data_IF_867547447083
#
_entry.id   IF_867547447083
#
_cell.length_a   1.000
_cell.length_b   1.000
_cell.length_c   1.000
_cell.angle_alpha   90.00
_cell.angle_beta   90.00
_cell.angle_gamma   90.00
#
_symmetry.space_group_name_H-M   'P 1'
#
loop_
_entity.id
_entity.type
_entity.pdbx_description
1 polymer ?
#
# COMPACT_ATOMS: atom_id res chain seq x y z
N UNK A 1 13.12 -41.67 12.51
CA UNK A 1 12.14 -40.58 13.04
C UNK A 1 12.80 -39.07 13.57
N UNK A 2 11.74 -37.87 13.38
CA UNK A 2 12.09 -36.46 14.30
C UNK A 2 11.27 -36.97 15.39
N UNK A 3 11.89 -36.50 16.54
CA UNK A 3 11.61 -36.55 18.08
C UNK A 3 10.47 -34.85 18.02
N UNK A 4 9.14 -35.34 18.82
CA UNK A 4 8.62 -34.71 19.05
C UNK A 4 9.39 -32.91 19.07
N UNK A 5 10.23 -33.15 19.81
CA UNK A 5 11.26 -32.13 19.90
C UNK A 5 12.05 -31.17 18.79
N UNK A 6 11.91 -32.34 17.44
CA UNK A 6 12.66 -31.49 16.41
C UNK A 6 11.78 -31.32 15.93
N UNK A 7 10.42 -31.75 15.79
CA UNK A 7 9.21 -31.48 15.35
C UNK A 7 8.94 -30.10 15.94
N UNK A 8 8.79 -29.45 17.25
CA UNK A 8 8.60 -28.38 17.66
C UNK A 8 9.65 -27.58 17.22
N UNK A 9 10.90 -27.72 17.24
CA UNK A 9 11.62 -26.87 16.68
C UNK A 9 11.41 -26.35 15.16
N UNK A 10 10.98 -27.23 14.20
CA UNK A 10 11.02 -27.25 12.78
C UNK A 10 9.83 -25.94 13.18
N UNK A 11 8.59 -26.42 13.52
CA UNK A 11 7.46 -25.27 13.66
C UNK A 11 7.67 -23.77 14.12
N UNK A 12 8.98 -23.89 15.22
CA UNK A 12 9.46 -22.51 15.28
C UNK A 12 10.63 -21.95 14.24
N UNK A 13 11.11 -22.50 14.00
CA UNK A 13 12.19 -21.89 12.40
C UNK A 13 11.16 -21.79 11.45
N UNK A 14 9.78 -22.62 11.23
CA UNK A 14 9.10 -22.04 9.89
C UNK A 14 8.07 -20.73 10.44
N UNK A 15 8.13 -20.82 11.94
CA UNK A 15 7.52 -19.75 12.21
C UNK A 15 8.26 -18.40 12.29
N UNK A 16 9.43 -18.35 12.62
CA UNK A 16 10.97 -17.33 12.19
C UNK A 16 11.03 -16.70 10.93
N UNK A 17 10.54 -18.04 10.36
CA UNK A 17 11.33 -17.42 8.67
C UNK A 17 10.00 -16.84 7.95
N UNK A 18 8.73 -17.10 8.28
CA UNK A 18 7.39 -16.58 7.84
C UNK A 18 7.52 -14.94 8.41
N UNK A 19 7.93 -15.28 9.63
CA UNK A 19 8.09 -13.60 10.06
C UNK A 19 8.67 -12.74 9.91
N UNK A 20 9.91 -13.26 9.44
CA UNK A 20 11.09 -11.97 8.87
C UNK A 20 10.58 -12.11 7.28
N UNK A 21 10.19 -13.04 6.33
CA UNK A 21 9.72 -12.96 5.17
C UNK A 21 8.49 -11.70 5.57
N UNK A 22 7.77 -11.79 6.17
CA UNK A 22 6.37 -10.81 6.30
C UNK A 22 6.49 -9.49 6.48
N UNK A 23 7.70 -8.96 8.06
CA UNK A 23 8.18 -7.91 8.20
C UNK A 23 8.96 -7.59 7.03
N UNK A 24 9.95 -8.04 5.93
CA UNK A 24 10.43 -8.03 5.05
C UNK A 24 9.63 -7.03 3.75
N UNK A 25 8.26 -8.00 3.68
CA UNK A 25 7.54 -7.28 2.83
C UNK A 25 6.51 -6.16 2.81
N UNK A 26 6.53 -5.95 4.39
CA UNK A 26 5.72 -5.05 5.19
C UNK A 26 7.01 -3.66 4.79
N UNK A 27 8.11 -3.56 5.43
CA UNK A 27 9.23 -2.94 5.40
C UNK A 27 9.35 -2.79 3.62
N UNK A 28 9.41 -3.62 2.90
CA UNK A 28 9.25 -2.98 2.05
C UNK A 28 8.44 -2.46 1.04
N UNK A 29 7.44 -2.54 1.32
CA UNK A 29 5.69 -1.66 0.92
C UNK A 29 6.03 0.02 0.94
N UNK A 30 6.35 0.48 2.94
CA UNK A 30 6.78 1.29 3.08
C UNK A 30 7.92 2.10 2.69
N UNK A 31 8.57 1.62 2.47
CA UNK A 31 10.11 2.35 2.02
C UNK A 31 10.23 2.63 0.67
N UNK A 32 9.51 1.17 0.05
CA UNK A 32 8.71 1.57 -1.60
C UNK A 32 8.24 2.69 -2.01
N UNK A 33 7.24 2.91 -0.82
CA UNK A 33 6.00 4.48 -0.91
C UNK A 33 6.77 5.48 -0.78
N UNK A 34 7.52 5.67 -0.20
CA UNK A 34 8.32 6.32 0.56
C UNK A 34 9.59 6.73 -0.34
N UNK A 35 9.97 6.15 -0.77
CA UNK A 35 11.02 5.93 -2.28
C UNK A 35 10.22 7.02 -4.00
N UNK A 36 9.41 6.04 -3.88
CA UNK A 36 8.15 6.93 -4.81
C UNK A 36 7.87 7.96 -4.99
N UNK A 37 7.40 8.71 -3.91
CA UNK A 37 7.43 9.98 -4.02
C UNK A 37 8.39 10.63 -3.62
N UNK A 38 9.89 10.28 -3.37
CA UNK A 38 11.09 10.81 -3.74
C UNK A 38 11.75 11.06 -4.94
N UNK A 39 11.61 10.30 -5.49
CA UNK A 39 12.17 9.65 -6.61
C UNK A 39 12.32 11.02 -7.49
N UNK A 40 11.68 11.60 -8.14
CA UNK A 40 11.34 12.80 -8.02
C UNK A 40 12.07 14.46 -7.83
N UNK A 41 12.13 14.41 -6.87
CA UNK A 41 12.78 15.82 -5.86
C UNK A 41 14.30 16.02 -6.79
N UNK A 42 14.68 14.83 -7.23
CA UNK A 42 16.18 15.30 -7.88
C UNK A 42 15.88 15.96 -9.10
N UNK A 43 15.13 16.67 -8.74
CA UNK A 43 14.72 18.65 -9.54
C UNK A 43 14.87 19.28 -8.59
N UNK A 44 15.63 20.17 -8.05
CA UNK A 44 15.51 20.98 -6.88
C UNK A 44 14.18 21.64 -7.68
N UNK A 45 13.32 21.72 -6.27
CA UNK A 45 12.08 23.55 -6.64
C UNK A 45 12.38 24.30 -6.45
N UNK A 46 13.22 25.10 -6.75
CA UNK A 46 13.70 26.56 -6.37
C UNK A 46 13.21 26.92 -5.78
N UNK A 47 13.07 27.19 -4.16
CA UNK A 47 12.28 27.95 -3.41
C UNK A 47 12.77 29.38 -3.10
N UNK A 48 11.94 30.54 -3.11
CA UNK A 48 11.89 31.42 -3.21
C UNK A 48 13.32 32.09 -2.41
N UNK A 49 13.67 31.19 -1.44
CA UNK A 49 14.27 31.58 0.22
C UNK A 49 15.17 30.57 0.02
N UNK A 50 16.77 30.91 -0.62
CA UNK A 50 18.28 29.85 -0.59
C UNK A 50 17.95 29.43 0.93
N UNK A 51 17.92 28.39 1.15
CA UNK A 51 17.47 27.19 2.32
C UNK A 51 17.59 25.75 1.36
N UNK A 52 18.71 25.30 1.45
CA UNK A 52 19.13 24.07 1.30
C UNK A 52 18.11 22.89 1.67
N UNK A 53 16.91 23.38 2.27
CA UNK A 53 16.04 22.74 3.06
C UNK A 53 15.24 21.82 1.79
N UNK A 54 15.26 20.49 1.70
CA UNK A 54 14.56 19.89 0.79
C UNK A 54 13.26 19.37 1.55
N UNK A 55 12.37 20.34 0.95
CA UNK A 55 10.71 19.79 1.39
C UNK A 55 10.27 19.08 0.50
N UNK A 56 10.06 18.46 1.89
CA UNK A 56 9.07 16.97 1.16
C UNK A 56 7.49 17.47 0.85
N UNK A 57 7.24 16.36 0.18
CA UNK A 57 5.62 16.51 -0.24
C UNK A 57 4.91 16.52 1.10
N UNK A 58 4.27 17.30 1.08
CA UNK A 58 3.01 17.43 2.28
C UNK A 58 2.51 16.02 2.60
N UNK A 59 1.81 15.49 1.65
CA UNK A 59 1.46 13.91 1.19
C UNK A 59 2.45 12.97 1.81
N UNK A 60 3.41 13.12 2.07
CA UNK A 60 4.60 12.29 2.59
C UNK A 60 4.36 11.88 4.59
N UNK A 61 4.72 13.77 4.82
CA UNK A 61 4.10 13.87 6.19
C UNK A 61 2.67 13.44 6.73
N UNK A 62 1.78 13.88 6.10
CA UNK A 62 0.32 13.65 6.11
C UNK A 62 0.36 12.32 6.44
N UNK A 63 0.75 11.16 5.67
CA UNK A 63 0.69 9.88 5.56
C UNK A 63 2.14 9.18 6.45
N UNK A 64 2.77 9.58 7.13
CA UNK A 64 3.47 9.32 8.75
C UNK A 64 2.53 9.51 9.16
N UNK A 65 2.44 10.82 9.60
CA UNK A 65 1.07 11.24 10.89
C UNK A 65 0.27 10.65 11.01
N UNK A 66 -0.49 9.65 9.67
CA UNK A 66 -1.71 8.92 10.11
C UNK A 66 -1.39 7.68 10.48
N UNK A 67 -0.12 7.05 9.67
CA UNK A 67 0.09 5.38 10.46
C UNK A 67 0.79 5.62 11.74
N UNK A 68 1.48 7.15 12.30
CA UNK A 68 1.57 7.16 14.08
C UNK A 68 0.30 7.18 14.85
N UNK A 69 -0.73 7.71 13.77
CA UNK A 69 -1.54 7.98 14.70
C UNK A 69 -2.32 6.53 14.74
N UNK A 70 -2.66 5.87 13.81
CA UNK A 70 -3.12 4.58 13.78
C UNK A 70 -2.40 3.38 14.51
N UNK A 71 -0.93 3.13 14.59
CA UNK A 71 -0.07 2.79 15.41
C UNK A 71 -0.19 3.21 16.83
N UNK A 72 -0.38 4.35 17.19
CA UNK A 72 -1.05 4.80 18.77
C UNK A 72 -2.31 4.50 18.85
N UNK A 73 -3.60 4.42 18.40
CA UNK A 73 -4.90 4.39 18.79
C UNK A 73 -5.07 2.88 18.74
N UNK A 74 -3.94 1.88 18.05
CA UNK A 74 -4.21 0.42 17.08
C UNK A 74 -5.73 0.53 16.75
N UNK A 75 -5.91 1.19 16.05
CA UNK A 75 -7.88 1.22 15.44
C UNK A 75 -7.30 2.00 13.89
N UNK A 76 -7.68 1.58 12.88
CA UNK A 76 -8.01 2.25 11.86
C UNK A 76 -9.44 3.27 11.82
N UNK A 77 -9.58 4.22 12.13
CA UNK A 77 -10.78 5.19 12.18
C UNK A 77 -10.39 6.43 11.45
N UNK A 78 -11.86 6.51 10.64
CA UNK A 78 -12.57 8.14 9.94
C UNK A 78 -12.25 8.62 10.79
N UNK A 79 -12.27 8.97 12.02
CA UNK A 79 -12.30 10.20 13.13
C UNK A 79 -10.86 10.40 13.08
N UNK A 80 -9.22 9.68 13.28
CA UNK A 80 -8.21 9.31 13.41
C UNK A 80 -7.63 10.24 11.90
N UNK A 81 -8.18 9.73 11.10
CA UNK A 81 -7.53 9.75 9.66
C UNK A 81 -8.17 11.47 9.53
N UNK A 82 -9.43 11.89 10.15
CA UNK A 82 -9.93 13.25 9.63
C UNK A 82 -9.15 14.30 10.54
N UNK A 83 -8.97 13.80 11.57
CA UNK A 83 -8.10 14.71 12.43
C UNK A 83 -6.80 15.00 11.83
N UNK A 84 -6.12 13.83 11.54
CA UNK A 84 -4.84 13.85 11.56
C UNK A 84 -4.76 15.22 9.75
N UNK A 85 -5.75 14.86 8.99
CA UNK A 85 -6.11 15.53 7.78
C UNK A 85 -5.91 17.46 8.00
N UNK A 86 -7.37 17.18 9.27
CA UNK A 86 -7.28 18.67 9.94
C UNK A 86 -5.79 19.59 10.56
N UNK A 87 -4.68 18.87 10.57
CA UNK A 87 -3.47 19.12 11.24
C UNK A 87 -2.80 20.08 10.32
N UNK A 88 -3.03 19.73 8.94
CA UNK A 88 -2.30 20.17 7.52
C UNK A 88 -3.10 21.53 7.22
N UNK A 89 -3.80 21.80 7.85
CA UNK A 89 -4.61 23.06 7.56
C UNK A 89 -4.22 24.48 7.87
N UNK A 90 -3.99 25.13 6.41
CA UNK A 90 -3.11 26.02 6.21
C UNK A 90 -1.87 26.21 6.08
N UNK A 91 -1.40 24.67 5.77
CA UNK A 91 -0.27 24.20 4.90
C UNK A 91 -0.27 24.64 3.38
N UNK A 92 0.86 25.48 2.90
CA UNK A 92 1.30 26.33 1.73
C UNK A 92 1.24 25.04 0.27
N UNK A 93 1.42 24.20 0.90
CA UNK A 93 1.46 22.93 -0.29
C UNK A 93 0.06 22.50 -0.84
N UNK A 94 -0.82 22.48 0.46
CA UNK A 94 -2.35 22.32 0.53
C UNK A 94 -3.14 23.48 -0.33
N UNK A 95 -2.80 25.02 -0.22
CA UNK A 95 -3.16 25.91 -0.67
C UNK A 95 -3.11 26.19 -2.21
N UNK A 96 -5.05 26.12 -2.16
CA UNK A 96 -5.03 26.08 -3.72
C UNK A 96 -5.37 25.16 -4.34
N UNK A 97 -5.24 23.99 -3.72
CA UNK A 97 -5.69 22.57 -4.40
C UNK A 97 -7.11 22.28 -3.88
N UNK A 98 -7.79 21.72 -5.47
CA UNK A 98 -9.33 21.16 -5.11
C UNK A 98 -9.45 20.27 -4.09
N UNK A 99 -9.16 19.28 -3.20
CA UNK A 99 -8.98 18.50 -1.99
C UNK A 99 -9.27 19.29 -0.97
N UNK A 100 -8.12 20.45 -0.77
CA UNK A 100 -7.96 21.79 0.13
C UNK A 100 -9.48 22.08 0.85
N UNK A 101 -10.63 22.86 -0.54
CA UNK A 101 -11.61 23.27 -0.55
C UNK A 101 -13.03 21.83 0.37
N UNK A 102 -12.68 20.49 -0.49
CA UNK A 102 -13.47 19.57 0.23
C UNK A 102 -13.22 19.30 2.19
N UNK A 103 -11.65 18.93 2.27
CA UNK A 103 -11.32 18.49 3.43
C UNK A 103 -11.10 19.17 4.74
N UNK A 104 -11.03 20.88 4.46
CA UNK A 104 -11.46 21.74 4.91
C UNK A 104 -12.68 22.27 5.25
N UNK A 105 -13.44 22.04 4.35
CA UNK A 105 -14.82 22.55 4.38
C UNK A 105 -15.78 22.54 5.94
N UNK A 106 -16.59 23.35 6.00
CA UNK A 106 -17.86 23.12 7.34
C UNK A 106 -18.31 21.34 7.13
N UNK A 107 -18.52 21.14 8.03
CA UNK A 107 -19.02 19.82 8.42
C UNK A 107 -18.01 18.24 7.78
N UNK A 108 -16.89 18.28 7.15
CA UNK A 108 -16.56 17.82 7.05
C UNK A 108 -15.80 16.74 8.31
N UNK A 109 -15.45 17.34 8.94
CA UNK A 109 -15.07 16.50 10.32
C UNK A 109 -16.06 15.98 11.15
N UNK A 110 -17.71 15.96 11.27
CA UNK A 110 -18.61 15.25 11.09
C UNK A 110 -18.64 14.15 10.51
N UNK A 111 -18.91 14.56 9.44
CA UNK A 111 -19.49 13.58 8.40
C UNK A 111 -18.91 13.57 7.15
N UNK A 112 -17.48 12.80 6.84
CA UNK A 112 -16.15 12.81 5.78
C UNK A 112 -16.52 12.00 4.80
N UNK A 113 -16.91 10.96 4.76
CA UNK A 113 -17.88 10.47 3.87
C UNK A 113 -18.61 11.20 3.04
N UNK A 114 -20.15 11.63 3.76
CA UNK A 114 -21.00 12.18 3.40
C UNK A 114 -20.86 13.30 2.67
N UNK A 115 -19.94 14.27 3.27
CA UNK A 115 -19.61 15.76 2.53
C UNK A 115 -18.94 15.15 0.93
N UNK A 116 -18.23 14.37 1.67
CA UNK A 116 -16.92 14.13 -0.04
C UNK A 116 -18.17 13.49 -1.08
N UNK A 117 -19.15 12.48 -0.62
CA UNK A 117 -20.04 12.18 -1.83
C UNK A 117 -21.01 13.04 -1.63
N UNK A 118 -21.43 14.26 -1.28
CA UNK A 118 -22.33 15.18 -1.60
C UNK A 118 -21.69 16.04 -3.02
N UNK A 119 -20.14 16.47 -2.66
CA UNK A 119 -19.04 17.03 -3.21
C UNK A 119 -19.09 16.17 -4.67
N UNK A 120 -18.75 14.95 -4.89
CA UNK A 120 -18.76 13.93 -5.82
C UNK A 120 -20.36 14.27 -6.21
N UNK A 121 -20.95 14.02 -5.80
CA UNK A 121 -22.91 14.00 -6.59
C UNK A 121 -23.36 15.47 -6.76
N UNK A 122 -23.16 16.09 -6.68
CA UNK A 122 -22.82 17.68 -7.20
C UNK A 122 -21.94 17.90 -8.73
N UNK A 123 -20.10 17.75 -8.51
CA UNK A 123 -19.51 17.61 -9.22
C UNK A 123 -19.38 17.14 -10.56
N UNK A 124 -19.77 16.24 -10.12
CA UNK A 124 -19.33 14.92 -10.99
C UNK A 124 -17.77 14.60 -11.43
N UNK A 125 -17.13 15.21 -10.46
CA UNK A 125 -15.60 15.29 -10.67
C UNK A 125 -15.31 14.57 -8.90
N UNK A 126 -13.96 13.80 -9.41
CA UNK A 126 -12.77 13.77 -8.47
C UNK A 126 -11.89 14.73 -8.13
N UNK A 127 -11.43 15.32 -7.24
CA UNK A 127 -10.67 16.45 -7.23
C UNK A 127 -9.38 15.98 -7.33
N UNK A 128 -8.62 16.83 -8.13
CA UNK A 128 -6.78 16.15 -8.85
C UNK A 128 -5.98 15.99 -8.52
N UNK A 129 -6.23 15.21 -7.07
CA UNK A 129 -5.12 15.49 -5.88
C UNK A 129 -5.25 13.77 -6.11
N UNK A 130 -4.46 12.42 -6.82
CA UNK A 130 -3.85 11.39 -6.72
C UNK A 130 -3.31 10.65 -5.72
N UNK A 131 -2.75 11.82 -5.10
CA UNK A 131 -1.53 11.20 -4.41
C UNK A 131 -1.43 10.98 -2.92
N UNK A 132 -2.49 10.76 -2.59
CA UNK A 132 -2.90 10.23 -1.01
C UNK A 132 -3.84 9.24 -1.35
N UNK A 133 -4.64 8.97 -2.55
CA UNK A 133 -5.99 8.20 -2.52
C UNK A 133 -5.30 6.63 -2.34
N UNK A 134 -4.33 6.21 -3.41
CA UNK A 134 -3.70 5.09 -3.24
C UNK A 134 -3.17 4.97 -2.15
N UNK A 135 -2.17 5.54 -1.95
CA UNK A 135 -1.19 5.07 -0.86
C UNK A 135 -2.17 5.10 0.41
N UNK A 136 -2.87 5.90 0.48
CA UNK A 136 -4.21 5.12 1.77
C UNK A 136 -4.34 3.29 1.73
N UNK A 137 -4.92 2.96 0.19
CA UNK A 137 -4.90 1.65 -0.39
C UNK A 137 -4.14 0.80 0.03
N UNK A 138 -2.21 1.21 -0.22
CA UNK A 138 -1.47 0.51 0.36
C UNK A 138 -1.15 -0.09 1.51
N UNK A 139 -1.87 1.20 2.75
CA UNK A 139 -1.47 0.75 4.35
C UNK A 139 -3.03 0.30 4.51
N UNK A 140 -3.99 0.25 3.70
CA UNK A 140 -5.26 -0.66 3.95
C UNK A 140 -5.13 -2.50 3.72
N UNK A 141 -3.93 -2.21 2.41
CA UNK A 141 -3.61 -3.63 2.64
C UNK A 141 -2.47 -4.30 3.65
N UNK A 142 -1.97 -3.62 4.51
CA UNK A 142 -0.87 -3.94 5.01
C UNK A 142 -1.58 -4.05 6.48
N UNK A 143 -2.75 -2.93 7.09
CA UNK A 143 -3.57 -2.63 7.95
C UNK A 143 -4.54 -3.99 8.19
N UNK A 144 -4.93 -4.40 9.35
CA UNK A 144 -5.95 -5.39 9.35
C UNK A 144 -5.36 -6.75 8.34
N UNK A 145 -4.46 -7.05 8.04
CA UNK A 145 -4.10 -7.63 6.53
C UNK A 145 -4.72 -9.84 6.62
N UNK A 146 -5.45 -9.86 8.06
CA UNK A 146 -5.53 -10.85 8.13
C UNK A 146 -7.11 -11.44 7.51
N UNK A 147 -7.63 -10.30 7.23
CA UNK A 147 -9.22 -10.92 6.39
C UNK A 147 -9.20 -9.74 4.86
N UNK A 148 -9.20 -10.53 4.10
CA UNK A 148 -10.03 -10.03 2.94
C UNK A 148 -11.19 -9.14 2.91
N UNK A 149 -12.07 -9.49 3.77
CA UNK A 149 -13.30 -8.66 3.74
C UNK A 149 -13.13 -7.10 4.58
N UNK A 150 -12.11 -7.05 5.78
CA UNK A 150 -11.72 -6.04 6.54
C UNK A 150 -10.82 -4.86 5.64
N UNK A 151 -9.65 -5.77 4.74
CA UNK A 151 -9.16 -4.92 4.05
C UNK A 151 -9.56 -4.73 2.70
N UNK A 152 -10.52 -5.11 2.36
CA UNK A 152 -11.85 -4.08 0.95
C UNK A 152 -12.36 -3.13 2.07
N UNK A 153 -13.38 -3.49 2.93
CA UNK A 153 -13.60 -2.61 3.47
C UNK A 153 -13.14 -1.23 3.95
N UNK A 154 -11.85 -1.26 4.61
CA UNK A 154 -11.11 -0.89 5.01
C UNK A 154 -10.00 0.44 3.94
N UNK A 155 -10.27 -0.48 2.49
CA UNK A 155 -9.71 0.32 1.66
C UNK A 155 -10.64 1.40 0.98
N UNK A 156 -12.23 0.31 1.11
CA UNK A 156 -13.56 1.29 0.54
C UNK A 156 -13.61 2.64 1.65
N UNK A 157 -14.00 2.97 2.75
CA UNK A 157 -13.61 3.74 3.97
C UNK A 157 -12.72 4.65 3.10
N UNK A 158 -11.24 4.48 3.37
CA UNK A 158 -10.67 5.06 3.22
C UNK A 158 -10.63 5.94 2.20
N UNK A 159 -10.85 5.72 0.95
CA UNK A 159 -10.73 5.92 -0.52
C UNK A 159 -12.15 7.03 -0.54
N UNK A 160 -13.43 6.88 -0.28
CA UNK A 160 -14.70 7.80 0.57
C UNK A 160 -13.82 8.86 1.14
N UNK A 161 -13.61 8.89 2.21
CA UNK A 161 -12.94 9.80 2.31
C UNK A 161 -12.92 11.11 1.13
N UNK A 162 -12.51 10.75 0.79
CA UNK A 162 -12.14 12.02 -0.20
C UNK A 162 -12.70 12.21 -1.96
N UNK A 163 -12.91 10.38 -2.19
CA UNK A 163 -13.16 10.18 -3.95
C UNK A 163 -14.41 9.11 -3.39
N UNK A 164 -15.17 9.33 -3.81
CA UNK A 164 -16.61 8.61 -4.52
C UNK A 164 -16.74 7.98 -5.48
N UNK A 165 -16.11 8.32 -6.64
CA UNK A 165 -16.23 7.31 -7.69
C UNK A 165 -15.92 6.09 -8.00
N UNK A 166 -16.93 5.09 -8.48
CA UNK A 166 -16.48 3.96 -8.35
C UNK A 166 -15.20 3.28 -8.73
N UNK A 167 -14.74 3.90 -10.41
CA UNK A 167 -13.17 3.46 -10.87
C UNK A 167 -12.32 4.02 -9.62
N UNK A 168 -12.16 4.99 -8.67
CA UNK A 168 -11.03 5.21 -8.15
C UNK A 168 -11.26 4.55 -6.82
N UNK A 169 -12.27 4.08 -6.11
CA UNK A 169 -13.06 3.11 -5.06
C UNK A 169 -12.22 1.63 -5.86
N UNK A 170 -12.63 1.38 -6.82
CA UNK A 170 -12.68 -0.18 -7.33
C UNK A 170 -10.77 -0.33 -7.12
N UNK A 171 -10.41 0.78 -7.86
CA UNK A 171 -8.61 1.22 -8.09
C UNK A 171 -8.29 0.66 -6.07
N UNK A 172 -9.02 1.43 -5.82
CA UNK A 172 -8.28 1.59 -4.50
C UNK A 172 -8.20 0.27 -3.59
N UNK A 173 -9.36 -0.71 -4.10
CA UNK A 173 -9.68 -2.37 -3.28
C UNK A 173 -8.67 -2.91 -4.34
N UNK A 174 -8.48 -2.87 -5.34
CA UNK A 174 -7.73 -3.91 -6.16
C UNK A 174 -6.20 -3.79 -5.52
N UNK A 175 -5.82 -2.31 -5.66
CA UNK A 175 -4.58 -2.68 -4.75
C UNK A 175 -4.17 -3.06 -3.33
N UNK A 176 -4.99 -2.83 -2.44
CA UNK A 176 -5.22 -3.32 -0.80
C UNK A 176 -5.43 -4.43 -1.15
N UNK A 177 -5.83 -5.32 -1.86
CA UNK A 177 -5.92 -6.82 -1.99
C UNK A 177 -4.91 -7.53 -2.44
N UNK A 178 -4.20 -6.53 -3.38
CA UNK A 178 -2.62 -7.22 -4.01
C UNK A 178 -1.70 -7.09 -2.89
N UNK A 179 -1.48 -6.28 -2.18
CA UNK A 179 -1.05 -5.88 -0.96
C UNK A 179 -1.07 -7.05 -0.03
N UNK A 180 -2.59 -7.41 -0.14
CA UNK A 180 -3.04 -8.58 1.09
C UNK A 180 -2.20 -9.83 0.71
N UNK A 181 -2.75 -10.17 -0.83
CA UNK A 181 -2.13 -11.36 -1.16
C UNK A 181 -0.61 -11.56 -1.08
N UNK A 182 0.03 -10.62 -1.67
CA UNK A 182 1.33 -10.37 -1.08
C UNK A 182 1.62 -10.62 -0.24
N UNK A 183 1.40 -10.26 1.03
CA UNK A 183 1.72 -10.34 2.34
C UNK A 183 1.46 -12.05 2.64
N UNK A 184 0.92 -12.63 2.70
CA UNK A 184 0.13 -14.00 2.78
C UNK A 184 0.88 -15.23 2.18
N UNK A 185 1.58 -14.45 0.87
CA UNK A 185 2.38 -15.41 -0.37
C UNK A 185 1.55 -16.05 -1.14
N UNK A 186 0.50 -15.91 -0.93
CA UNK A 186 -0.75 -16.11 -1.94
C UNK A 186 -1.16 -15.68 -3.72
N UNK A 187 -0.98 -17.06 -4.02
CA UNK A 187 -1.48 -16.16 -5.98
C UNK A 187 -2.55 -15.91 -5.90
N UNK A 188 -2.89 -15.07 -6.37
CA UNK A 188 -4.38 -14.50 -7.34
C UNK A 188 -4.13 -14.38 -8.76
N UNK A 189 -5.45 -14.41 -9.50
CA UNK A 189 -5.38 -15.15 -10.71
C UNK A 189 -6.34 -13.63 -11.30
N UNK A 190 -5.63 -13.42 -12.69
CA UNK A 190 -6.55 -12.60 -14.09
C UNK A 190 -8.18 -12.46 -13.38
N UNK A 191 -8.93 -13.76 -13.50
CA UNK A 191 -10.12 -13.68 -13.15
C UNK A 191 -10.52 -13.49 -11.82
N UNK A 192 -9.92 -13.49 -10.86
CA UNK A 192 -10.39 -13.07 -9.49
C UNK A 192 -10.15 -11.47 -9.52
N UNK A 193 -9.04 -11.11 -9.69
CA UNK A 193 -8.89 -9.28 -10.26
C UNK A 193 -9.81 -8.83 -11.58
N UNK A 194 -10.59 -9.56 -12.52
CA UNK A 194 -11.77 -9.15 -13.05
C UNK A 194 -12.58 -9.30 -11.87
N UNK A 195 -13.64 -10.10 -11.06
CA UNK A 195 -14.58 -10.35 -11.07
C UNK A 195 -14.25 -9.57 -9.40
N UNK A 196 -13.37 -8.75 -8.89
CA UNK A 196 -13.14 -7.97 -7.62
C UNK A 196 -13.24 -6.45 -8.53
N UNK A 197 -12.88 -6.19 -9.75
CA UNK A 197 -13.09 -5.32 -10.68
C UNK A 197 -14.17 -4.59 -10.86
N UNK A 198 -15.58 -6.13 -11.43
CA UNK A 198 -16.77 -5.59 -12.02
C UNK A 198 -17.48 -5.46 -10.83
N UNK A 199 -17.13 -5.52 -9.61
CA UNK A 199 -18.10 -5.13 -8.15
C UNK A 199 -18.37 -3.47 -8.38
N UNK A 200 -17.64 -2.86 -8.48
CA UNK A 200 -16.87 -1.31 -8.77
C UNK A 200 -17.25 -0.83 -10.45
N UNK A 201 -16.86 -1.31 -11.30
CA UNK A 201 -16.85 -0.92 -12.37
C UNK A 201 -16.51 -1.97 -13.64
N UNK A 202 -17.01 -2.15 -14.67
CA UNK A 202 -16.96 -3.04 -15.94
C UNK A 202 -15.32 -2.27 -16.64
N UNK A 203 -15.25 -1.02 -16.40
CA UNK A 203 -13.66 0.02 -16.68
C UNK A 203 -12.93 -0.59 -16.77
N UNK A 204 -12.53 -1.26 -15.05
CA UNK A 204 -11.39 -1.55 -14.64
C UNK A 204 -11.22 -3.05 -15.21
N UNK A 205 -11.85 -3.92 -15.74
CA UNK A 205 -11.31 -5.07 -15.82
C UNK A 205 -10.58 -4.81 -17.25
N UNK A 206 -10.26 -4.39 -18.09
CA UNK A 206 -9.66 -3.62 -19.13
C UNK A 206 -8.49 -3.39 -18.93
N UNK A 207 -7.80 -2.45 -17.36
CA UNK A 207 -6.94 -2.62 -16.94
C UNK A 207 -5.96 -3.60 -16.13
N UNK A 208 -6.80 -4.39 -15.95
CA UNK A 208 -6.39 -5.93 -15.47
C UNK A 208 -5.77 -6.47 -16.26
N UNK A 209 -6.38 -6.75 -17.36
CA UNK A 209 -6.38 -7.82 -18.98
C UNK A 209 -4.94 -6.75 -19.40
N UNK A 210 -4.92 -5.48 -19.47
CA UNK A 210 -3.56 -5.20 -20.27
C UNK A 210 -2.65 -5.36 -19.44
N UNK A 211 -2.60 -5.52 -17.87
CA UNK A 211 -1.00 -5.53 -17.08
C UNK A 211 -0.98 -7.05 -17.20
N UNK A 212 -2.16 -8.24 -17.40
CA UNK A 212 -1.77 -9.89 -17.78
C UNK A 212 -1.19 -9.76 -19.37
N UNK A 213 -1.75 -9.01 -19.91
CA UNK A 213 -1.26 -8.75 -21.57
C UNK A 213 0.17 -8.34 -21.57
N UNK A 214 0.80 -7.47 -19.90
CA UNK A 214 2.16 -6.87 -20.63
C UNK A 214 1.77 -5.43 -21.48
N UNK A 215 0.77 -4.83 -21.74
CA UNK A 215 0.65 -3.89 -22.38
C UNK A 215 0.60 -2.60 -21.66
N UNK A 216 2.33 -2.18 -21.68
CA UNK A 216 2.56 -0.85 -20.64
C UNK A 216 1.95 0.23 -21.29
N UNK A 217 2.23 0.08 -22.39
CA UNK A 217 1.33 1.81 -23.04
C UNK A 217 0.34 1.83 -22.47
N UNK A 218 -0.65 0.84 -22.73
CA UNK A 218 -2.23 1.62 -21.82
C UNK A 218 -2.12 1.75 -20.66
N UNK A 219 -1.26 1.22 -20.07
CA UNK A 219 -1.15 1.29 -18.36
C UNK A 219 -0.71 2.75 -18.11
N UNK A 220 0.42 3.65 -18.88
CA UNK A 220 1.17 4.82 -18.59
C UNK A 220 0.21 5.39 -18.50
N UNK A 221 0.51 6.46 -17.61
CA UNK A 221 -0.28 7.64 -16.95
C UNK A 221 -0.26 8.83 -17.89
N UNK A 222 -1.03 9.65 -18.37
CA UNK A 222 -0.78 10.72 -19.37
C UNK A 222 -1.71 12.50 -18.79
N UNK A 223 -1.16 13.20 -18.61
CA UNK A 223 -1.35 14.56 -18.01
C UNK A 223 -2.83 15.07 -18.87
N UNK A 224 -2.70 14.25 -19.75
CA UNK A 224 -4.03 14.79 -20.85
C UNK A 224 -5.30 14.06 -20.69
N UNK A 225 -5.15 13.36 -19.72
CA UNK A 225 -6.15 12.19 -19.11
C UNK A 225 -7.32 12.42 -18.13
N UNK A 226 -8.12 11.97 -17.53
CA UNK A 226 -8.82 12.47 -16.63
C UNK A 226 -8.35 12.01 -15.33
N UNK A 227 -8.17 11.98 -14.43
CA UNK A 227 -7.55 11.82 -12.88
C UNK A 227 -7.63 9.87 -12.83
N UNK A 228 -9.75 9.88 -13.09
CA UNK A 228 -10.26 8.44 -12.67
C UNK A 228 -9.25 7.45 -13.61
N UNK A 229 -9.29 7.73 -15.06
CA UNK A 229 -8.35 7.17 -15.83
C UNK A 229 -7.09 6.84 -15.60
N UNK A 230 -6.15 8.20 -15.00
CA UNK A 230 -4.72 7.83 -14.74
C UNK A 230 -4.85 6.62 -13.28
N UNK A 231 -6.12 6.87 -12.37
CA UNK A 231 -6.26 5.71 -11.39
C UNK A 231 -6.41 4.45 -11.61
N UNK A 232 -6.91 3.85 -12.63
CA UNK A 232 -7.61 2.67 -13.47
C UNK A 232 -6.09 2.02 -13.73
N UNK A 233 -4.73 3.15 -14.75
CA UNK A 233 -3.77 2.70 -15.16
C UNK A 233 -2.90 2.44 -13.82
N UNK A 234 -2.48 3.06 -12.89
CA UNK A 234 -2.16 2.89 -11.77
C UNK A 234 -2.17 1.76 -11.35
N UNK A 235 -3.65 1.28 -11.03
CA UNK A 235 -3.66 0.23 -10.76
C UNK A 235 -3.03 -1.04 -11.41
N UNK A 236 -3.78 -0.66 -12.83
CA UNK A 236 -3.30 -1.60 -13.77
C UNK A 236 -1.72 -1.84 -13.81
N UNK A 237 -0.64 -1.13 -13.60
CA UNK A 237 0.43 -0.69 -13.25
C UNK A 237 1.44 -1.85 -11.90
N UNK A 238 0.15 -1.26 -11.16
CA UNK A 238 0.81 -2.24 -9.99
C UNK A 238 0.82 -3.57 -10.20
N UNK A 239 -0.80 -3.90 -10.88
CA UNK A 239 -1.07 -5.52 -11.23
C UNK A 239 0.50 -5.91 -12.01
N UNK A 240 1.12 -4.94 -12.76
CA UNK A 240 1.70 -5.56 -13.65
C UNK A 240 3.61 -5.71 -12.94
N UNK A 241 3.00 -4.98 -12.29
CA UNK A 241 4.76 -4.91 -11.23
C UNK A 241 4.90 -6.39 -10.76
N UNK A 242 3.58 -6.32 -9.85
CA UNK A 242 3.32 -8.12 -9.17
C UNK A 242 3.88 -9.52 -10.35
N UNK A 243 3.10 -9.23 -11.73
CA UNK A 243 3.82 -9.97 -12.87
C UNK A 243 5.34 -10.13 -13.08
N UNK A 244 5.99 -9.06 -12.87
CA UNK A 244 7.50 -8.66 -13.17
C UNK A 244 8.27 -9.97 -12.33
N UNK A 245 9.27 -10.18 -13.30
CA UNK A 245 10.42 -11.27 -12.63
C UNK A 245 11.67 -10.69 -12.54
N UNK A 246 12.06 -9.45 -13.19
CA UNK A 246 13.53 -8.90 -12.89
C UNK A 246 13.58 -8.17 -11.04
N UNK A 247 14.47 -8.07 -11.03
CA UNK A 247 15.47 -7.53 -10.21
C UNK A 247 14.76 -5.96 -9.25
N UNK A 248 14.18 -5.99 -8.40
CA UNK A 248 14.06 -4.40 -7.93
C UNK A 248 14.42 -3.32 -8.57
N UNK A 249 16.11 -3.44 -8.81
CA UNK A 249 16.30 -2.19 -9.18
C UNK A 249 15.97 -2.03 -11.02
N UNK A 250 15.93 -3.00 -11.28
CA UNK A 250 15.79 -3.20 -12.88
C UNK A 250 13.95 -2.35 -13.39
N UNK A 251 13.71 -3.35 -12.30
CA UNK A 251 11.74 -2.80 -12.28
C UNK A 251 11.77 -1.45 -12.00
N UNK A 252 12.39 -0.86 -10.65
CA UNK A 252 12.19 0.66 -10.21
C UNK A 252 13.53 1.66 -11.02
N UNK A 253 14.06 1.16 -11.88
CA UNK A 253 14.49 1.90 -12.65
C UNK A 253 13.62 1.85 -13.61
N UNK A 254 12.94 1.12 -14.63
CA UNK A 254 12.29 1.02 -15.78
C UNK A 254 11.26 2.19 -14.95
N UNK A 255 10.38 1.60 -14.06
CA UNK A 255 9.53 2.90 -13.30
C UNK A 255 9.82 4.09 -13.47
N UNK A 256 11.29 4.45 -13.04
CA UNK A 256 11.83 5.84 -12.54
C UNK A 256 11.35 6.65 -13.96
N UNK A 257 11.69 5.86 -14.99
CA UNK A 257 11.97 6.55 -16.88
C UNK A 257 10.51 6.59 -17.36
N UNK A 258 9.56 5.90 -16.69
CA UNK A 258 7.97 6.04 -17.37
C UNK A 258 7.46 6.70 -17.26
N UNK A 259 7.87 6.85 -15.74
CA UNK A 259 6.69 7.46 -14.53
C UNK A 259 7.01 9.09 -14.17
N UNK A 260 8.35 9.27 -14.82
CA UNK A 260 9.03 10.65 -14.03
C UNK A 260 8.03 11.85 -14.08
N UNK A 261 7.28 11.78 -14.38
CA UNK A 261 6.23 13.01 -14.14
C UNK A 261 4.90 12.61 -12.73
N UNK A 262 4.80 11.87 -12.39
CA UNK A 262 3.52 11.10 -12.34
C UNK A 262 4.56 10.42 -10.68
N UNK A 263 4.58 11.30 -9.66
CA UNK A 263 5.51 10.72 -8.64
C UNK A 263 5.04 10.09 -7.34
N UNK A 264 3.62 10.04 -7.49
CA UNK A 264 2.47 9.46 -6.70
C UNK A 264 1.95 7.82 -7.48
N UNK A 265 2.26 7.96 -8.53
CA UNK A 265 1.94 6.94 -9.51
C UNK A 265 3.37 5.98 -8.88
N UNK A 266 4.11 6.27 -8.72
CA UNK A 266 5.67 5.98 -8.12
C UNK A 266 5.53 5.36 -6.48
N UNK A 267 5.42 6.03 -6.53
CA UNK A 267 4.89 5.82 -4.61
C UNK A 267 3.74 4.59 -4.46
N UNK A 268 2.85 4.29 -5.47
CA UNK A 268 1.96 3.20 -5.37
C UNK A 268 3.02 1.87 -5.80
N UNK A 269 3.27 2.22 -7.18
CA UNK A 269 3.79 1.00 -7.87
C UNK A 269 4.78 0.61 -7.15
N UNK A 270 5.92 1.57 -6.73
CA UNK A 270 6.87 1.08 -5.77
C UNK A 270 6.90 0.55 -4.54
N UNK A 271 6.15 0.86 -3.97
CA UNK A 271 5.43 0.20 -2.70
C UNK A 271 5.16 -1.40 -3.13
N UNK A 272 4.38 -1.39 -4.30
CA UNK A 272 3.56 -3.02 -4.72
C UNK A 272 4.76 -3.51 -4.64
N UNK A 273 5.95 -3.29 -5.33
CA UNK A 273 7.39 -4.07 -6.10
C UNK A 273 8.09 -4.31 -4.21
N UNK A 274 8.32 -3.33 -3.50
CA UNK A 274 8.66 -3.26 -2.39
C UNK A 274 7.89 -4.48 -1.87
N UNK A 275 6.76 -4.69 -1.41
CA UNK A 275 6.26 -6.00 -0.91
C UNK A 275 6.23 -6.58 -1.93
N UNK A 276 5.97 -6.99 -2.90
CA UNK A 276 6.48 -8.39 -3.94
C UNK A 276 8.51 -8.51 -3.08
N UNK A 277 9.69 -7.73 -3.37
CA UNK A 277 10.50 -8.24 -3.49
C UNK A 277 11.30 -7.98 -1.85
N UNK A 278 10.45 -7.38 -0.95
CA UNK A 278 10.90 -7.24 0.12
C UNK A 278 12.17 -6.45 0.64
N UNK A 279 12.43 -5.51 1.17
CA UNK A 279 12.73 -4.39 1.97
C UNK A 279 14.57 -5.21 1.73
N UNK A 280 14.81 -6.19 2.41
CA UNK A 280 16.27 -6.42 1.77
C UNK A 280 17.00 -6.60 0.51
N UNK A 281 15.80 -6.62 -0.58
CA UNK A 281 16.34 -6.70 -1.87
C UNK A 281 16.11 -5.02 -2.80
N UNK A 282 16.19 -3.95 -2.03
CA UNK A 282 16.17 -2.62 -1.93
C UNK A 282 17.29 -2.38 -1.75
N UNK A 283 18.05 -1.86 -2.84
CA UNK A 283 19.90 -1.64 -3.01
C UNK A 283 20.33 -0.37 -2.14
N UNK A 284 20.91 -0.19 -1.13
CA UNK A 284 21.45 0.26 -0.35
C UNK A 284 21.84 1.85 -0.80
N UNK A 285 22.15 1.82 -2.12
CA UNK A 285 22.52 2.51 -3.11
C UNK A 285 21.29 3.95 -3.45
N UNK A 286 20.24 3.39 -3.01
CA UNK A 286 18.85 4.30 -3.52
C UNK A 286 17.94 3.64 -2.42
N UNK A 287 17.59 2.72 -1.81
CA UNK A 287 17.18 2.76 -0.48
C UNK A 287 17.65 3.50 0.74
N UNK A 288 18.88 4.02 0.37
CA UNK A 288 19.61 4.75 1.58
C UNK A 288 19.45 6.10 0.67
N UNK A 289 19.02 6.89 1.36
CA UNK A 289 18.64 8.04 0.56
C UNK A 289 19.96 9.16 0.57
N UNK A 290 20.65 9.19 -0.34
CA UNK A 290 22.37 9.92 -0.30
C UNK A 290 22.61 10.87 0.35
N UNK A 291 23.57 10.53 1.80
CA UNK A 291 24.25 11.64 2.20
C UNK A 291 23.96 12.26 3.41
N UNK A 292 22.65 13.39 2.70
CA UNK A 292 22.07 13.87 4.60
C UNK A 292 20.70 13.90 5.01
N UNK A 293 20.37 12.82 4.35
CA UNK A 293 18.63 12.24 5.47
C UNK A 293 19.60 12.18 6.37
N UNK A 294 19.34 12.78 7.67
CA UNK A 294 19.19 11.73 8.87
C UNK A 294 17.87 11.28 8.96
N UNK A 295 17.87 10.20 9.28
CA UNK A 295 16.97 8.79 9.41
C UNK A 295 15.66 9.97 9.30
N UNK A 296 14.79 9.64 8.01
CA UNK A 296 13.35 10.09 8.25
C UNK A 296 12.10 8.92 9.27
N UNK A 297 11.53 9.92 10.24
CA UNK A 297 10.55 9.27 10.87
C UNK A 297 9.71 8.21 10.61
N UNK A 298 9.30 7.88 9.33
CA UNK A 298 9.21 6.89 8.63
C UNK A 298 9.88 5.66 8.75
N UNK A 299 11.20 5.48 9.32
CA UNK A 299 11.93 3.88 9.16
C UNK A 299 11.42 3.87 10.34
N UNK A 300 11.49 4.38 11.77
CA UNK A 300 10.83 4.22 12.57
C UNK A 300 9.85 4.22 13.01
N UNK A 301 8.19 4.33 12.58
CA UNK A 301 7.56 4.48 12.63
C UNK A 301 7.44 2.77 11.56
N UNK A 302 7.94 2.14 10.33
CA UNK A 302 8.13 1.66 9.73
C UNK A 302 7.90 -0.11 10.75
N UNK A 303 9.14 0.05 11.57
CA UNK A 303 9.59 -0.30 12.50
C UNK A 303 8.41 -0.62 13.86
N UNK A 304 7.73 0.51 14.41
CA UNK A 304 6.36 0.28 15.10
C UNK A 304 5.48 -0.40 15.09
N UNK A 305 4.38 0.18 13.95
CA UNK A 305 3.76 -0.39 12.93
C UNK A 305 3.52 -2.06 12.75
N UNK A 306 5.44 -2.50 12.58
CA UNK A 306 5.64 -4.09 12.03
C UNK A 306 5.55 -4.67 13.52
N UNK A 307 5.94 -3.97 14.56
CA UNK A 307 6.35 -4.65 16.37
C UNK A 307 5.47 -5.07 16.62
N UNK A 308 4.23 -3.53 16.67
CA UNK A 308 2.72 -3.63 17.54
C UNK A 308 1.76 -4.64 17.47
N UNK A 309 1.71 -4.92 16.33
CA UNK A 309 0.47 -5.70 15.22
C UNK A 309 0.80 -7.38 15.12
N UNK A 310 2.11 -7.33 14.50
CA UNK A 310 2.50 -8.51 13.84
C UNK A 310 2.32 -10.06 14.79
N UNK A 311 2.55 -9.60 16.19
CA UNK A 311 2.10 -10.86 17.36
C UNK A 311 0.94 -11.67 16.91
N UNK A 312 0.00 -11.21 16.73
CA UNK A 312 -1.53 -11.57 16.40
C UNK A 312 -1.65 -12.46 15.10
N UNK A 313 -0.72 -12.59 13.94
CA UNK A 313 -0.98 -13.04 12.67
C UNK A 313 -0.06 -14.34 12.90
N UNK A 314 1.17 -14.28 13.78
CA UNK A 314 2.35 -15.67 14.07
C UNK A 314 1.07 -16.29 14.69
N UNK A 315 0.09 -15.75 15.77
CA UNK A 315 -0.31 -17.27 16.59
C UNK A 315 -1.19 -17.52 15.64
N UNK A 316 -2.41 -16.72 14.44
CA UNK A 316 -3.37 -17.52 13.78
C UNK A 316 -2.91 -18.62 12.86
N UNK A 317 -1.09 -18.81 11.98
CA UNK A 317 -0.98 -19.05 11.10
C UNK A 317 -0.05 -20.18 11.81
N UNK A 318 0.43 -19.45 13.45
CA UNK A 318 1.18 -21.15 14.03
C UNK A 318 -0.37 -21.88 14.24
N UNK A 319 -1.09 -21.19 14.83
CA UNK A 319 -2.53 -22.08 15.39
C UNK A 319 -2.79 -23.26 14.10
N UNK A 320 -3.08 -22.53 13.02
CA UNK A 320 -3.46 -23.33 11.47
C UNK A 320 -2.16 -24.71 11.44
N UNK A 321 -1.33 -24.16 11.19
CA UNK A 321 0.13 -24.85 11.23
C UNK A 321 -0.07 -26.25 12.32
N UNK A 322 0.30 -25.79 13.76
CA UNK A 322 0.00 -26.48 14.63
C UNK A 322 -1.17 -27.44 14.44
N UNK A 323 -2.54 -26.79 14.57
CA UNK A 323 -3.67 -27.79 13.95
C UNK A 323 -3.46 -28.95 12.59
N UNK A 324 -3.21 -28.26 11.54
CA UNK A 324 -2.67 -29.54 10.37
C UNK A 324 -1.85 -30.18 10.87
N UNK A 325 -0.70 -29.98 11.69
CA UNK A 325 0.20 -31.50 11.95
C UNK A 325 -0.38 -31.95 13.10
N UNK A 326 -1.07 -31.14 14.06
CA UNK A 326 -1.94 -32.45 15.02
C UNK A 326 -2.80 -33.23 14.21
N UNK A 327 -2.84 -32.88 13.21
CA UNK A 327 -4.16 -33.73 12.49
C UNK A 327 -3.87 -34.64 11.46
N UNK A 328 -2.26 -34.63 10.81
CA UNK A 328 -1.32 -34.94 10.22
C UNK A 328 -0.69 -36.28 11.43
N UNK A 329 -0.55 -35.56 12.43
CA UNK A 329 -0.13 -36.64 13.65
C UNK A 329 -1.11 -37.71 13.91
N UNK A 330 -2.09 -37.46 14.17
CA UNK A 330 -3.49 -38.09 13.88
C UNK A 330 -4.01 -38.96 13.65
N UNK A 331 -3.66 -38.69 11.81
CA UNK A 331 -3.99 -39.47 10.68
C UNK A 331 -3.04 -40.44 10.93
N UNK A 332 -1.64 -40.12 11.09
CA UNK A 332 -0.55 -40.97 10.84
C UNK A 332 -0.27 -42.20 12.09
N UNK A 333 -1.28 -41.98 13.02
CA UNK A 333 -1.46 -43.05 14.06
C UNK A 333 -0.68 -44.14 14.28
N UNK A 334 0.80 -43.78 14.27
CA UNK A 334 1.97 -45.06 14.50
C UNK A 334 3.26 -44.06 14.61
N UNK A 335 3.74 -43.94 15.94
CA UNK A 335 5.01 -44.25 16.33
C UNK A 335 5.48 -44.56 15.09
N UNK A 336 7.01 -44.19 14.32
CA UNK A 336 7.04 -44.54 13.34
C UNK A 336 8.60 -45.37 13.63
N UNK A 337 8.06 -47.05 13.69
CA UNK A 337 8.31 -47.95 13.47
C UNK A 337 8.27 -48.74 11.91
N UNK A 338 9.63 -48.29 11.20
CA UNK A 338 9.83 -49.00 9.81
C UNK A 338 11.21 -49.62 10.23
N UNK A 339 11.88 -50.47 10.25
CA UNK A 339 13.33 -51.22 10.31
C UNK A 339 14.28 -50.62 9.54
#
# INVERSE_FOLDING_TARGET
MKTRKEIIQEIQDLQRNLMTQFEDRVRGALQGMLMGETFSDRTPIPSKNNSEEVKWAVNVDMLCAWIEQVCSSKQLTIADLTTVIQQFKGEEALDGLPISNLVFSSGYVQNPIDVAKADFDETHKNLVFYDFVLCRSVFAGLWDYQSMDTVVQNAEKLCRLTHNSPQVVGSSVVVAYLIHKILLDELFTENELIWLSRNYSSELSAYVEYAYEGNIHMLKPNTSETPEKNIMKTMGLAIWTTLQTSSFFDTYSFLGRELRFFREIQAVVIAVLGAKQGYANIPVEIGSPHGSVKAYRGSELVHQVVNDELTGYVSGRADSLILTLQEEMKRNNRVLLIP
#
